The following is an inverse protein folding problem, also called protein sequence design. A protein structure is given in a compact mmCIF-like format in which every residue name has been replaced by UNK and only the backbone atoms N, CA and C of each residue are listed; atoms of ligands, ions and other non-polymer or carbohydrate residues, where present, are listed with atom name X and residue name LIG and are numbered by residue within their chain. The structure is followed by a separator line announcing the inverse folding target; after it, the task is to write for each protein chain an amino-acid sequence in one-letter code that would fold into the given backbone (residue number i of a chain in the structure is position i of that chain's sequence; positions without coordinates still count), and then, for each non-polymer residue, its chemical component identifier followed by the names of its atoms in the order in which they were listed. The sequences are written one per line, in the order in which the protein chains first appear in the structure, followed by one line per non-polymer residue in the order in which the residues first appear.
data_IF_411086012301
#
_entry.id   IF_411086012301
#
_cell.length_a   1.000
_cell.length_b   1.000
_cell.length_c   1.000
_cell.angle_alpha   90.00
_cell.angle_beta   90.00
_cell.angle_gamma   90.00
#
_symmetry.space_group_name_H-M   'P 1'
#
loop_
_entity.id
_entity.type
_entity.pdbx_description
1 polymer ?
#
# COMPACT_ATOMS: atom_id res chain seq x y z
N UNK A 1 24.61 -22.17 -22.38
CA UNK A 1 22.78 -22.57 -22.42
C UNK A 1 22.07 -23.57 -22.83
N UNK A 2 21.59 -24.44 -22.61
CA UNK A 2 21.05 -25.84 -23.34
C UNK A 2 20.21 -25.19 -23.77
N UNK A 3 19.77 -24.95 -25.30
CA UNK A 3 18.82 -24.10 -26.24
C UNK A 3 17.28 -24.96 -25.89
N UNK A 4 17.53 -26.45 -25.75
CA UNK A 4 16.66 -27.64 -25.33
C UNK A 4 15.47 -27.27 -24.08
N UNK A 5 16.39 -26.65 -23.45
CA UNK A 5 15.60 -25.99 -21.79
C UNK A 5 14.73 -24.47 -22.26
N UNK A 6 15.31 -23.68 -22.38
CA UNK A 6 14.55 -22.59 -22.97
C UNK A 6 13.18 -23.03 -23.86
N UNK A 7 13.27 -23.51 -25.14
CA UNK A 7 12.32 -24.06 -25.66
C UNK A 7 11.09 -24.12 -25.26
N UNK A 8 11.03 -25.45 -24.22
CA UNK A 8 10.56 -26.00 -23.24
C UNK A 8 9.49 -25.28 -22.29
N UNK A 9 10.46 -24.33 -21.95
CA UNK A 9 9.85 -23.52 -20.98
C UNK A 9 8.78 -22.35 -21.77
N UNK A 10 9.32 -22.09 -22.65
CA UNK A 10 8.47 -21.21 -23.49
C UNK A 10 7.38 -21.81 -23.82
N UNK A 11 7.35 -23.25 -24.33
CA UNK A 11 6.10 -23.85 -25.10
C UNK A 11 5.64 -23.84 -23.50
N UNK A 12 5.71 -24.37 -22.53
CA UNK A 12 4.96 -24.10 -21.08
C UNK A 12 4.16 -23.06 -20.58
N UNK A 13 4.93 -21.86 -20.97
CA UNK A 13 3.94 -20.93 -20.66
C UNK A 13 3.51 -19.97 -21.24
N UNK A 14 3.63 -20.08 -23.08
CA UNK A 14 2.72 -20.28 -24.02
C UNK A 14 0.99 -20.72 -23.47
N UNK A 15 1.00 -22.40 -23.51
CA UNK A 15 0.37 -22.97 -23.44
C UNK A 15 -0.25 -22.86 -22.21
N UNK A 16 -0.04 -22.44 -20.58
CA UNK A 16 -0.66 -22.36 -19.54
C UNK A 16 -1.37 -20.87 -19.98
N UNK A 17 -0.88 -19.51 -20.86
CA UNK A 17 -1.01 -18.27 -21.15
C UNK A 17 -2.47 -19.25 -22.18
N UNK A 18 -2.34 -19.68 -23.02
CA UNK A 18 -3.53 -19.91 -23.95
C UNK A 18 -4.62 -20.57 -23.22
N UNK A 19 -4.64 -21.68 -22.33
CA UNK A 19 -5.41 -22.35 -21.23
C UNK A 19 -5.74 -21.25 -20.99
N UNK A 20 -5.46 -20.10 -19.96
CA UNK A 20 -5.93 -19.38 -19.07
C UNK A 20 -6.66 -18.56 -20.03
N UNK A 21 -6.50 -17.92 -21.09
CA UNK A 21 -6.94 -17.05 -22.15
C UNK A 21 -8.40 -17.63 -22.35
N UNK A 22 -8.44 -19.21 -22.61
CA UNK A 22 -9.50 -20.27 -23.30
C UNK A 22 -10.69 -19.97 -22.51
N UNK A 23 -10.45 -20.27 -21.07
CA UNK A 23 -10.77 -20.29 -19.94
C UNK A 23 -11.83 -19.16 -19.57
N UNK A 24 -10.75 -17.93 -19.64
CA UNK A 24 -11.24 -16.35 -19.79
C UNK A 24 -12.79 -16.07 -20.51
N UNK A 25 -12.07 -16.32 -22.16
CA UNK A 25 -13.51 -16.25 -22.69
C UNK A 25 -14.61 -17.14 -22.53
N UNK A 26 -14.19 -18.93 -21.97
CA UNK A 26 -15.20 -19.07 -21.66
C UNK A 26 -15.97 -18.71 -20.66
N UNK A 27 -15.52 -18.48 -19.83
CA UNK A 27 -16.58 -17.39 -18.41
C UNK A 27 -17.17 -16.43 -19.27
N UNK A 28 -16.32 -15.61 -19.80
CA UNK A 28 -17.64 -14.33 -20.44
C UNK A 28 -18.51 -14.59 -20.97
N UNK A 29 -18.46 -15.76 -22.05
CA UNK A 29 -19.50 -16.02 -23.20
C UNK A 29 -20.42 -17.18 -22.54
N UNK A 30 -20.08 -17.68 -21.55
CA UNK A 30 -21.12 -18.54 -20.70
C UNK A 30 -21.51 -17.96 -19.59
N UNK A 31 -21.54 -16.67 -18.77
CA UNK A 31 -21.64 -16.27 -17.93
C UNK A 31 -21.72 -17.00 -16.57
N UNK A 32 -21.03 -17.70 -16.66
CA UNK A 32 -19.94 -18.82 -15.18
C UNK A 32 -19.72 -17.70 -14.25
N UNK A 33 -20.23 -17.41 -12.92
CA UNK A 33 -19.78 -16.65 -12.03
C UNK A 33 -19.01 -17.60 -11.03
N UNK A 34 -18.11 -17.68 -11.26
CA UNK A 34 -16.69 -17.89 -10.22
C UNK A 34 -16.22 -17.57 -9.48
N UNK A 35 -16.23 -17.33 -8.14
CA UNK A 35 -15.92 -15.67 -7.57
C UNK A 35 -14.65 -16.07 -7.48
N UNK A 36 -13.72 -16.89 -7.25
CA UNK A 36 -12.60 -16.62 -7.04
C UNK A 36 -11.33 -16.94 -8.58
N UNK A 37 -12.30 -17.30 -9.90
CA UNK A 37 -11.85 -16.80 -11.14
C UNK A 37 -11.90 -15.06 -11.64
N UNK A 38 -13.24 -14.13 -11.29
CA UNK A 38 -13.55 -13.56 -11.73
C UNK A 38 -12.19 -12.14 -10.74
N UNK A 39 -11.43 -12.85 -9.80
CA UNK A 39 -10.19 -11.93 -9.38
C UNK A 39 -9.29 -11.75 -10.19
N UNK A 40 -9.44 -12.83 -11.70
CA UNK A 40 -8.03 -13.15 -11.86
C UNK A 40 -8.30 -12.92 -13.57
N UNK A 41 -9.49 -12.48 -13.78
CA UNK A 41 -10.03 -12.67 -15.51
C UNK A 41 -9.57 -11.77 -16.57
N UNK A 42 -8.84 -12.09 -17.46
CA UNK A 42 -7.79 -11.17 -18.14
C UNK A 42 -8.86 -11.03 -18.84
N UNK A 43 -9.97 -11.00 -19.07
CA UNK A 43 -11.03 -10.78 -20.38
C UNK A 43 -11.37 -9.56 -19.67
N UNK A 44 -12.02 -9.75 -19.00
CA UNK A 44 -12.53 -8.55 -18.13
C UNK A 44 -11.94 -7.50 -17.84
N UNK A 45 -10.73 -7.29 -17.94
CA UNK A 45 -9.59 -6.06 -17.56
C UNK A 45 -9.52 -5.48 -19.32
N UNK A 46 -9.86 -6.18 -20.38
CA UNK A 46 -9.64 -5.87 -21.65
C UNK A 46 -11.02 -5.27 -22.24
N UNK A 47 -11.97 -5.80 -21.72
CA UNK A 47 -13.72 -5.47 -22.66
C UNK A 47 -14.24 -5.17 -21.19
N UNK A 48 -14.25 -3.61 -20.83
CA UNK A 48 -14.89 -3.55 -20.30
C UNK A 48 -16.85 -3.69 -20.80
N UNK A 49 -17.60 -4.04 -19.98
CA UNK A 49 -19.13 -4.04 -20.33
C UNK A 49 -19.64 -3.24 -20.85
N UNK A 50 -20.17 -3.21 -22.03
CA UNK A 50 -20.87 -2.11 -22.28
C UNK A 50 -21.48 -1.70 -21.26
N UNK A 51 -22.12 -0.11 -21.03
CA UNK A 51 -22.66 0.68 -20.32
C UNK A 51 -24.28 0.12 -20.09
N UNK A 52 -24.66 -0.72 -20.27
CA UNK A 52 -26.15 -0.61 -19.92
C UNK A 52 -26.38 -1.64 -18.66
N UNK A 53 -25.55 -1.99 -18.23
CA UNK A 53 -25.54 -3.08 -16.95
C UNK A 53 -24.45 -1.97 -16.08
N UNK A 54 -23.26 -0.86 -16.30
CA UNK A 54 -22.89 -0.28 -15.63
C UNK A 54 -23.27 0.82 -15.10
N UNK A 55 -25.37 1.50 -15.65
CA UNK A 55 -25.98 2.20 -14.74
C UNK A 55 -26.52 1.38 -13.68
N UNK A 56 -25.68 0.39 -13.03
CA UNK A 56 -25.34 0.15 -12.17
C UNK A 56 -24.10 -0.24 -11.10
N UNK A 57 -23.05 -0.03 -12.34
CA UNK A 57 -21.27 0.03 -11.73
C UNK A 57 -20.66 0.54 -12.79
N UNK A 58 -20.29 2.08 -12.57
CA UNK A 58 -18.99 2.78 -12.78
C UNK A 58 -18.44 2.81 -14.25
N UNK A 59 -18.53 3.88 -14.88
CA UNK A 59 -17.66 5.08 -15.38
C UNK A 59 -18.31 6.29 -15.60
N UNK A 60 -17.38 7.37 -15.23
CA UNK A 60 -16.39 7.57 -15.61
C UNK A 60 -16.27 9.31 -14.80
N UNK A 61 -14.60 9.25 -14.44
CA UNK A 61 -14.20 10.58 -13.96
C UNK A 61 -14.69 12.15 -14.05
N UNK A 62 -14.35 12.93 -13.01
CA UNK A 62 -14.29 14.14 -12.89
C UNK A 62 -14.52 15.05 -13.87
N UNK A 63 -15.79 15.37 -13.75
CA UNK A 63 -16.77 16.50 -13.80
C UNK A 63 -17.66 16.88 -13.18
N UNK A 64 -17.96 17.37 -12.35
CA UNK A 64 -19.05 18.07 -11.72
C UNK A 64 -20.26 16.75 -11.21
N UNK A 65 -20.53 16.39 -10.12
CA UNK A 65 -21.39 15.93 -9.15
C UNK A 65 -21.19 16.72 -7.74
N UNK A 66 -21.90 17.80 -7.62
CA UNK A 66 -22.25 18.14 -6.18
C UNK A 66 -22.64 17.50 -5.08
N UNK A 67 -21.89 17.23 -4.16
CA UNK A 67 -22.36 16.30 -2.78
C UNK A 67 -23.41 15.99 -2.78
N UNK A 68 -22.99 14.42 -2.92
CA UNK A 68 -24.07 13.75 -2.21
C UNK A 68 -23.49 13.08 -0.91
N UNK A 69 -23.82 13.46 0.52
CA UNK A 69 -23.51 13.71 1.71
C UNK A 69 -23.29 12.23 1.86
N UNK A 70 -21.95 10.64 2.02
CA UNK A 70 -22.47 9.53 2.12
C UNK A 70 -23.01 9.47 3.55
N UNK A 71 -24.24 8.84 3.88
CA UNK A 71 -25.42 9.01 5.07
C UNK A 71 -24.41 8.81 6.11
N UNK A 72 -24.47 9.51 7.41
CA UNK A 72 -23.72 9.05 8.33
C UNK A 72 -24.29 7.79 9.45
N UNK A 73 -23.80 6.83 8.34
CA UNK A 73 -23.46 5.46 9.24
C UNK A 73 -22.23 5.53 9.86
N UNK A 74 -21.60 6.66 11.05
CA UNK A 74 -20.53 6.22 11.51
C UNK A 74 -20.05 4.96 11.89
N UNK A 75 -19.19 4.54 10.86
CA UNK A 75 -18.61 3.08 10.93
C UNK A 75 -18.02 2.72 12.49
N UNK A 76 -18.51 2.05 13.70
CA UNK A 76 -18.44 1.79 14.88
C UNK A 76 -16.92 1.58 14.91
N UNK A 77 -16.22 2.82 15.51
CA UNK A 77 -15.08 2.63 15.83
C UNK A 77 -14.53 1.22 17.13
N UNK A 78 -13.74 0.79 16.98
CA UNK A 78 -13.51 -0.62 18.09
C UNK A 78 -11.56 -0.69 18.44
N UNK A 79 -11.40 0.15 18.99
CA UNK A 79 -9.68 -0.06 19.12
C UNK A 79 -9.16 -1.62 19.78
N UNK A 80 -10.67 -2.12 20.66
CA UNK A 80 -10.23 -3.44 20.96
C UNK A 80 -9.70 -4.65 19.86
N UNK A 81 -9.85 -4.01 19.16
CA UNK A 81 -9.31 -4.47 17.83
C UNK A 81 -7.49 -5.01 17.67
N UNK A 82 -6.78 -3.82 18.26
CA UNK A 82 -5.59 -3.68 17.96
C UNK A 82 -5.12 -4.74 19.48
N UNK A 83 -5.84 -5.40 20.25
CA UNK A 83 -5.22 -6.61 21.34
C UNK A 83 -5.05 -7.68 20.26
N UNK A 84 -6.09 -8.05 19.09
CA UNK A 84 -6.13 -8.81 18.40
C UNK A 84 -4.39 -9.13 17.65
N UNK A 85 -3.64 -10.35 17.97
CA UNK A 85 -2.33 -10.55 17.77
C UNK A 85 -1.90 -10.71 16.30
N UNK A 86 -2.70 -10.92 15.13
CA UNK A 86 -2.68 -11.07 13.69
C UNK A 86 -2.74 -10.03 12.55
N UNK A 87 -3.32 -9.15 12.69
CA UNK A 87 -4.01 -7.85 11.47
C UNK A 87 -3.55 -7.14 12.05
N UNK A 88 -3.23 -6.03 10.45
CA UNK A 88 -3.20 -4.58 10.75
C UNK A 88 -5.10 -4.60 10.59
N UNK A 89 -5.65 -4.50 11.48
CA UNK A 89 -6.46 -4.40 11.22
C UNK A 89 -7.07 -2.74 11.50
N UNK A 90 -8.07 -2.30 10.47
CA UNK A 90 -8.79 -1.21 10.41
C UNK A 90 -9.64 -0.67 11.93
N UNK A 91 -9.88 -0.04 12.63
CA UNK A 91 -10.37 0.65 13.58
C UNK A 91 -11.94 0.25 14.19
N UNK A 92 -12.31 0.47 12.40
CA UNK A 92 -13.64 0.37 12.48
C UNK A 92 -14.43 -1.32 11.79
N UNK A 93 -15.50 -1.16 12.55
CA UNK A 93 -16.07 -2.79 12.64
C UNK A 93 -16.82 -2.73 11.33
N UNK A 94 -16.59 -3.71 10.72
CA UNK A 94 -17.30 -4.62 9.25
C UNK A 94 -15.97 -4.30 7.85
N UNK A 95 -16.56 -5.02 6.88
CA UNK A 95 -15.59 -4.93 6.06
C UNK A 95 -15.63 -3.95 4.94
N UNK A 96 -14.42 -2.91 4.78
CA UNK A 96 -14.94 -2.49 3.38
C UNK A 96 -15.04 -0.65 3.55
N UNK A 97 -14.08 -0.26 4.58
CA UNK A 97 -14.02 1.37 4.51
C UNK A 97 -12.76 1.71 3.79
N UNK A 98 -13.26 2.17 2.46
CA UNK A 98 -12.06 2.17 1.33
C UNK A 98 -11.05 3.74 1.97
N UNK A 99 -9.74 3.49 2.66
CA UNK A 99 -8.97 4.26 2.71
C UNK A 99 -8.88 5.38 2.40
N UNK A 100 -8.33 4.82 1.02
CA UNK A 100 -7.99 5.69 -0.16
C UNK A 100 -8.66 7.27 -0.20
N UNK A 101 -9.68 7.11 -0.33
CA UNK A 101 -10.83 8.42 -0.26
C UNK A 101 -10.77 9.11 0.56
N UNK A 102 -10.75 8.32 2.13
CA UNK A 102 -10.69 9.31 3.21
C UNK A 102 -9.73 10.00 3.41
N UNK A 103 -8.52 9.65 2.71
CA UNK A 103 -6.86 9.76 2.97
C UNK A 103 -6.44 11.33 1.82
N UNK A 104 -7.75 11.05 0.78
CA UNK A 104 -8.03 12.20 -0.22
C UNK A 104 -8.23 13.23 0.40
N UNK A 105 -9.85 13.20 0.75
CA UNK A 105 -10.68 14.20 1.46
C UNK A 105 -9.39 14.70 2.65
N UNK A 106 -8.45 13.99 3.70
CA UNK A 106 -8.16 14.63 4.54
C UNK A 106 -7.10 15.39 4.20
N UNK A 107 -6.13 14.77 3.04
CA UNK A 107 -5.24 16.15 2.24
C UNK A 107 -5.86 17.11 1.88
N UNK A 108 -6.84 17.14 1.20
CA UNK A 108 -7.79 18.25 0.31
C UNK A 108 -8.01 19.22 1.64
N UNK A 109 -8.55 19.22 2.85
CA UNK A 109 -8.84 19.65 3.63
C UNK A 109 -7.56 20.64 4.37
N UNK A 110 -6.26 19.61 4.53
CA UNK A 110 -5.04 19.86 4.98
C UNK A 110 -4.34 21.55 4.17
N UNK A 111 -4.81 20.76 3.01
CA UNK A 111 -4.20 21.98 1.73
C UNK A 111 -5.14 23.30 1.97
N UNK A 112 -6.70 23.25 1.79
CA UNK A 112 -7.00 23.91 1.93
C UNK A 112 -7.35 24.79 3.47
N UNK A 113 -7.41 24.74 4.77
CA UNK A 113 -7.39 25.04 5.89
C UNK A 113 -6.01 25.18 6.41
N UNK A 114 -4.94 24.74 6.04
CA UNK A 114 -3.50 24.50 6.58
C UNK A 114 -3.70 23.83 8.02
N UNK A 115 -4.53 23.48 8.39
CA UNK A 115 -5.23 22.87 9.68
C UNK A 115 -4.84 21.03 9.98
N UNK A 116 -4.40 20.77 10.76
CA UNK A 116 -4.26 19.14 10.84
C UNK A 116 -2.62 18.90 10.75
N UNK A 117 -2.48 17.47 11.24
CA UNK A 117 -1.46 16.75 10.53
C UNK A 117 -1.52 15.54 10.35
N UNK A 118 -1.31 14.72 9.26
CA UNK A 118 -0.99 14.02 8.25
C UNK A 118 0.36 13.08 8.70
N UNK A 119 0.26 11.89 8.84
CA UNK A 119 1.45 11.08 9.12
C UNK A 119 0.98 9.95 7.90
N UNK A 120 1.99 9.69 7.03
CA UNK A 120 2.31 8.85 6.22
C UNK A 120 3.26 7.91 6.37
N UNK A 121 2.99 6.52 6.95
CA UNK A 121 4.22 5.60 6.83
C UNK A 121 4.51 4.53 6.06
N UNK A 122 5.14 4.19 5.34
CA UNK A 122 5.67 3.67 4.27
C UNK A 122 6.56 2.38 4.44
N UNK A 123 6.11 1.57 3.99
CA UNK A 123 6.84 -0.18 5.10
C UNK A 123 7.54 -0.69 3.02
N UNK A 124 8.81 -1.14 3.31
CA UNK A 124 9.13 -1.81 2.04
C UNK A 124 10.54 -2.69 2.79
N UNK A 125 11.65 -2.44 1.72
CA UNK A 125 12.47 -3.11 1.76
C UNK A 125 14.07 -2.05 2.00
N UNK A 126 14.87 -2.57 1.56
CA UNK A 126 16.25 -1.32 1.51
C UNK A 126 16.21 0.09 0.57
N UNK A 127 15.29 -0.40 -0.44
CA UNK A 127 15.29 1.30 -0.76
C UNK A 127 14.41 2.52 0.10
N UNK A 128 13.85 1.80 0.49
CA UNK A 128 12.89 2.73 1.57
C UNK A 128 13.92 2.83 2.88
N UNK A 129 14.60 2.28 3.15
CA UNK A 129 16.03 2.38 4.26
C UNK A 129 16.62 3.43 4.06
N UNK A 130 16.73 3.20 3.12
CA UNK A 130 17.49 4.80 1.99
C UNK A 130 17.07 6.27 2.31
N UNK A 131 15.86 6.08 2.08
CA UNK A 131 15.19 7.41 1.72
C UNK A 131 14.81 7.40 0.26
N UNK A 132 15.33 6.77 -0.93
CA UNK A 132 15.68 7.05 -2.07
C UNK A 132 14.04 7.10 -2.84
N UNK A 133 12.79 6.63 -2.26
CA UNK A 133 11.83 6.53 -3.37
C UNK A 133 11.01 7.73 -2.34
N UNK A 134 11.28 7.63 -0.74
CA UNK A 134 10.83 7.91 -0.21
C UNK A 134 10.75 9.76 0.15
N UNK A 135 11.80 10.14 -0.22
CA UNK A 135 12.68 11.70 -0.26
C UNK A 135 11.68 11.77 -1.31
N UNK A 136 11.66 11.56 -2.74
CA UNK A 136 10.51 12.06 -3.91
C UNK A 136 8.95 12.00 -3.39
N UNK A 137 8.09 10.86 -2.84
CA UNK A 137 7.03 10.94 -2.66
C UNK A 137 6.28 12.12 -1.45
N UNK A 138 7.40 12.52 -0.69
CA UNK A 138 7.35 13.32 0.67
C UNK A 138 7.73 14.13 0.15
N UNK A 139 8.67 14.65 -0.64
CA UNK A 139 8.52 16.07 -1.54
C UNK A 139 7.45 16.65 -2.03
N UNK A 140 6.98 15.30 -3.09
CA UNK A 140 5.88 15.49 -3.72
C UNK A 140 4.48 15.90 -3.00
N UNK A 141 4.03 15.24 -1.61
CA UNK A 141 3.11 15.37 -1.12
C UNK A 141 3.53 16.69 -0.29
N UNK A 142 4.08 17.31 0.47
CA UNK A 142 4.62 18.43 0.69
C UNK A 142 4.54 19.77 -0.45
N UNK A 143 4.61 19.24 -1.54
CA UNK A 143 4.68 20.79 -2.06
C UNK A 143 3.18 20.75 -2.48
N UNK A 144 2.54 20.00 -2.69
CA UNK A 144 0.85 19.67 -3.21
C UNK A 144 0.36 20.14 -2.44
N UNK A 145 0.17 19.44 -1.29
CA UNK A 145 -1.31 19.75 0.26
C UNK A 145 -0.07 20.30 1.13
N UNK A 146 0.74 20.99 1.18
CA UNK A 146 1.62 21.38 2.56
C UNK A 146 2.19 20.34 3.48
N UNK A 147 2.74 20.86 4.46
CA UNK A 147 3.24 20.23 5.40
C UNK A 147 4.71 20.28 5.57
N UNK A 148 5.49 19.59 6.48
CA UNK A 148 7.05 20.06 6.51
C UNK A 148 7.57 18.98 7.45
N UNK A 149 8.93 18.56 7.71
CA UNK A 149 9.43 17.59 8.04
C UNK A 149 9.76 16.36 7.70
N UNK A 150 11.20 15.53 8.09
CA UNK A 150 11.10 14.35 7.25
C UNK A 150 10.30 13.02 8.37
N UNK A 151 9.69 13.38 9.12
CA UNK A 151 8.72 12.14 9.76
C UNK A 151 9.70 11.51 11.14
N UNK A 152 9.63 10.26 10.66
CA UNK A 152 10.10 9.18 11.95
C UNK A 152 11.30 9.15 11.47
N UNK A 153 12.11 9.13 12.20
CA UNK A 153 13.54 8.61 11.82
C UNK A 153 14.30 7.77 13.47
N UNK A 154 14.86 6.63 12.86
CA UNK A 154 15.06 5.40 14.32
C UNK A 154 16.24 6.07 14.73
N UNK A 155 16.91 5.85 15.67
CA UNK A 155 17.72 6.02 17.12
C UNK A 155 19.25 6.24 15.85
N UNK A 156 18.95 4.94 15.80
CA UNK A 156 20.47 4.71 14.80
C UNK A 156 20.52 4.20 13.84
N UNK A 157 20.96 4.48 12.63
CA UNK A 157 20.99 3.56 11.13
C UNK A 157 22.40 3.46 10.87
N UNK A 158 22.63 2.18 10.44
CA UNK A 158 23.80 1.69 9.40
C UNK A 158 23.97 2.29 7.87
N UNK A 159 22.67 2.72 7.85
CA UNK A 159 22.69 3.57 6.34
C UNK A 159 22.27 4.73 6.43
N UNK A 160 21.98 5.58 7.69
CA UNK A 160 21.89 7.03 7.66
C UNK A 160 22.92 7.87 6.58
N UNK A 161 24.02 7.41 6.03
CA UNK A 161 24.91 8.05 5.52
C UNK A 161 24.09 8.03 4.01
N UNK A 162 23.09 7.16 3.75
CA UNK A 162 22.61 7.35 1.64
C UNK A 162 21.59 8.06 2.16
N UNK A 163 20.97 8.67 3.21
CA UNK A 163 19.81 9.46 3.09
C UNK A 163 20.04 10.77 2.84
N UNK A 164 19.83 11.90 2.33
CA UNK A 164 20.47 13.12 2.25
C UNK A 164 19.05 13.97 2.62
N UNK A 165 17.84 13.67 3.46
CA UNK A 165 17.05 14.18 3.71
C UNK A 165 17.29 14.78 5.39
N UNK A 166 17.48 14.24 5.63
CA UNK A 166 18.48 13.97 7.47
C UNK A 166 19.18 13.22 7.24
N UNK A 167 19.77 13.50 8.74
CA UNK A 167 21.49 13.07 9.48
C UNK A 167 20.69 12.80 10.72
N UNK A 168 21.37 11.46 10.96
CA UNK A 168 20.65 10.82 12.08
C UNK A 168 22.27 10.38 12.80
N UNK A 169 22.52 10.48 13.67
CA UNK A 169 23.93 10.15 14.60
C UNK A 169 23.54 9.68 15.86
N UNK A 170 23.97 8.71 16.62
CA UNK A 170 24.27 8.05 18.01
C UNK A 170 25.13 7.63 18.24
N UNK A 171 25.83 7.46 19.42
CA UNK A 171 26.99 6.19 19.67
C UNK A 171 26.50 5.40 21.08
N UNK A 172 26.88 4.85 21.35
CA UNK A 172 26.45 3.97 22.56
C UNK A 172 25.37 2.93 22.19
N UNK A 173 24.88 2.87 20.95
CA UNK A 173 23.35 1.87 20.56
C UNK A 173 23.82 0.84 20.44
N UNK A 174 23.04 -0.90 20.69
CA UNK A 174 23.18 -1.35 20.21
C UNK A 174 21.63 -1.77 19.24
N UNK A 175 21.87 -2.06 17.84
CA UNK A 175 20.65 -2.31 17.04
C UNK A 175 20.47 -3.92 16.86
N UNK A 176 19.22 -4.23 16.81
CA UNK A 176 18.67 -5.37 16.84
C UNK A 176 18.05 -5.40 15.16
N UNK A 177 17.65 -5.98 14.48
CA UNK A 177 16.53 -5.85 13.52
C UNK A 177 16.66 -7.25 13.12
N UNK A 178 15.06 -7.67 12.41
CA UNK A 178 14.79 -8.62 11.84
C UNK A 178 15.38 -9.37 10.88
N UNK A 179 17.00 -9.56 10.38
CA UNK A 179 17.66 -9.89 9.72
C UNK A 179 18.54 -10.80 11.14
N UNK A 180 18.43 -9.85 12.12
CA UNK A 180 19.53 -10.91 13.11
C UNK A 180 19.06 -11.94 13.67
N UNK A 181 19.72 -12.92 14.01
CA UNK A 181 19.60 -14.61 14.69
C UNK A 181 18.91 -14.13 15.81
N UNK A 182 17.70 -14.67 16.33
CA UNK A 182 16.19 -14.96 17.16
C UNK A 182 16.35 -13.49 17.58
N UNK A 183 16.39 -12.63 16.78
CA UNK A 183 15.40 -11.39 16.91
C UNK A 183 14.03 -11.77 17.74
N UNK A 184 13.44 -11.28 18.44
CA UNK A 184 12.14 -11.20 19.28
C UNK A 184 11.71 -9.74 19.70
N UNK A 185 10.67 -9.38 19.53
CA UNK A 185 10.01 -8.15 20.45
C UNK A 185 10.75 -6.84 19.74
N UNK A 186 10.24 -6.68 18.36
CA UNK A 186 10.85 -5.58 17.70
C UNK A 186 9.72 -4.64 17.64
N UNK A 187 10.02 -3.56 17.36
CA UNK A 187 9.08 -1.92 17.31
C UNK A 187 8.37 -2.01 15.52
N UNK A 188 7.90 -1.62 15.52
CA UNK A 188 6.85 -1.20 14.28
C UNK A 188 8.05 -0.60 13.48
N UNK A 189 9.42 -0.43 13.33
CA UNK A 189 10.44 -0.27 12.34
C UNK A 189 10.99 -1.31 12.00
N UNK A 190 10.87 -2.33 12.52
CA UNK A 190 11.56 -3.44 12.57
C UNK A 190 12.92 -3.34 13.22
N UNK A 191 13.00 -2.50 14.42
CA UNK A 191 14.17 -2.58 14.71
C UNK A 191 13.91 -2.15 16.74
N UNK A 192 14.98 -2.73 17.51
CA UNK A 192 15.53 -2.73 18.75
C UNK A 192 16.54 -2.24 19.13
N UNK A 193 16.70 -1.05 19.77
CA UNK A 193 17.85 -0.34 20.39
C UNK A 193 18.02 -0.68 21.67
N UNK A 194 19.22 -1.05 22.17
CA UNK A 194 19.71 -0.90 23.56
C UNK A 194 20.86 -0.51 23.73
N UNK A 195 21.01 0.02 25.06
CA UNK A 195 22.47 0.61 25.61
C UNK A 195 22.10 2.23 26.57
N UNK A 196 22.96 2.65 26.66
CA UNK A 196 23.45 3.68 27.08
C UNK A 196 23.82 4.66 26.17
N UNK A 197 22.99 4.51 25.09
CA UNK A 197 23.68 5.86 23.59
C UNK A 197 23.93 7.12 24.45
N UNK A 198 24.24 8.07 23.75
CA UNK A 198 23.85 9.21 23.48
C UNK A 198 23.66 9.80 22.12
N UNK A 199 22.90 10.88 21.68
CA UNK A 199 22.26 11.35 20.37
C UNK A 199 22.74 12.58 20.79
#
# INVERSE_FOLDING_TARGET
MNNNRIHRVVILVTSCFLVYLSASILSYVYGWKFEAFDKINLVSDIFKKSEEEQNASGESAIAGKTAEKPAKEAAQEDFELYKKPEFITNFHKGDSVVALPILAQKLTELKNTGKGKIRIAYFGDSMIEGDLITQTLRKLLQQEFGGQGVGFLPMHSNVAQFRQTARVSGTGWESTNFMTPKAQNMYISGHTFRGAGSG
#
